data_IF_369636383740
#
_entry.id   IF_369636383740
#
_cell.length_a   1.000
_cell.length_b   1.000
_cell.length_c   1.000
_cell.angle_alpha   90.00
_cell.angle_beta   90.00
_cell.angle_gamma   90.00
#
_symmetry.space_group_name_H-M   'P 1'
#
loop_
_entity.id
_entity.type
_entity.pdbx_description
1 polymer ?
#
# COMPACT_ATOMS: atom_id res chain seq x y z
N UNK A 1 8.10 3.98 -1.96
CA UNK A 1 8.26 4.59 -0.88
C UNK A 1 7.76 3.44 0.19
N UNK A 2 6.48 3.75 0.44
CA UNK A 2 6.17 2.90 1.98
C UNK A 2 5.97 0.90 1.22
N UNK A 3 5.72 0.69 -0.16
CA UNK A 3 6.26 -0.87 -0.21
C UNK A 3 7.43 -1.47 0.20
N UNK A 4 8.39 -0.57 0.12
CA UNK A 4 9.98 -0.84 0.01
C UNK A 4 9.83 -1.27 1.38
N UNK A 5 9.48 -0.30 2.33
CA UNK A 5 9.65 0.10 3.85
C UNK A 5 8.59 -1.20 4.68
N UNK A 6 7.49 -1.23 4.30
CA UNK A 6 6.91 -2.22 4.23
C UNK A 6 7.46 -3.83 4.44
N UNK A 7 8.29 -3.92 2.60
CA UNK A 7 8.98 -5.14 2.63
C UNK A 7 9.90 -5.76 3.31
N UNK A 8 10.67 -4.58 3.73
CA UNK A 8 11.40 -5.00 5.08
C UNK A 8 11.28 -5.04 6.51
N UNK A 9 9.99 -4.71 6.62
CA UNK A 9 9.92 -4.69 7.62
C UNK A 9 8.76 -6.27 7.80
N UNK A 10 8.24 -6.65 6.88
CA UNK A 10 7.93 -7.93 6.31
C UNK A 10 8.83 -9.41 6.38
N UNK A 11 10.17 -9.06 6.02
CA UNK A 11 11.10 -9.80 5.67
C UNK A 11 11.64 -10.38 7.04
N UNK A 12 11.61 -9.60 8.35
CA UNK A 12 12.06 -9.48 9.64
C UNK A 12 11.68 -10.81 10.51
N UNK A 13 12.55 -11.45 11.10
CA UNK A 13 11.96 -12.98 11.60
C UNK A 13 11.04 -12.80 12.78
N UNK A 14 11.03 -11.35 13.31
CA UNK A 14 10.23 -11.43 14.11
C UNK A 14 8.46 -11.28 13.38
N UNK A 15 8.74 -10.53 12.50
CA UNK A 15 7.33 -10.76 11.82
C UNK A 15 6.49 -11.67 10.66
N UNK A 16 7.34 -13.06 10.64
CA UNK A 16 6.98 -13.90 9.95
C UNK A 16 5.54 -14.49 10.21
N UNK A 17 4.86 -14.55 11.00
CA UNK A 17 3.91 -14.31 11.11
C UNK A 17 2.22 -13.78 10.72
N UNK A 18 2.67 -12.52 10.54
CA UNK A 18 2.10 -11.47 10.80
C UNK A 18 1.89 -10.85 9.25
N UNK A 19 0.79 -10.66 8.68
CA UNK A 19 0.50 -10.06 7.48
C UNK A 19 0.37 -8.35 7.03
N UNK A 20 1.01 -8.29 5.84
CA UNK A 20 1.09 -6.47 5.62
C UNK A 20 0.51 -6.79 4.43
N UNK A 21 0.08 -5.93 4.45
CA UNK A 21 -1.30 -5.17 3.32
C UNK A 21 -0.77 -3.75 2.67
N UNK A 22 -0.03 -3.63 1.61
CA UNK A 22 -0.17 -2.24 0.92
C UNK A 22 -1.32 -2.00 -0.16
N UNK A 23 -2.35 -1.76 0.13
CA UNK A 23 -3.54 -1.05 -0.97
C UNK A 23 -3.28 -0.06 -1.54
N UNK A 24 -3.33 0.03 -2.73
CA UNK A 24 -3.60 1.22 -3.46
C UNK A 24 -5.23 1.67 -3.59
N UNK A 25 -6.22 2.97 -2.84
CA UNK A 25 -7.39 2.90 -2.68
C UNK A 25 -8.03 3.03 -4.21
N UNK A 26 -7.25 3.69 -4.93
CA UNK A 26 -7.87 4.44 -6.20
C UNK A 26 -8.20 6.12 -5.79
N UNK A 27 -8.84 6.50 -6.42
CA UNK A 27 -9.21 8.14 -6.62
C UNK A 27 -10.54 7.83 -5.03
N UNK A 28 -10.18 8.02 -4.29
CA UNK A 28 -11.80 8.47 -3.35
C UNK A 28 -12.21 9.97 -3.21
N UNK A 29 -13.36 9.85 -3.70
CA UNK A 29 -13.86 10.69 -3.21
C UNK A 29 -13.78 11.60 -1.76
N UNK A 30 -13.02 12.19 -0.88
CA UNK A 30 -12.82 12.59 -0.07
C UNK A 30 -12.42 13.88 -0.06
N UNK A 31 -12.10 14.67 0.86
CA UNK A 31 -11.30 16.47 0.89
C UNK A 31 -10.45 16.12 1.12
N UNK A 32 -9.50 15.39 1.24
CA UNK A 32 -8.45 15.07 1.86
C UNK A 32 -7.27 15.66 0.56
N UNK A 33 -7.91 15.55 -0.35
CA UNK A 33 -7.29 16.40 -1.61
C UNK A 33 -6.82 17.95 -1.61
N UNK A 34 -8.04 18.82 -1.35
CA UNK A 34 -8.24 20.33 -1.23
C UNK A 34 -7.92 20.26 0.05
N UNK A 35 -7.72 19.46 1.03
CA UNK A 35 -7.48 19.61 2.26
C UNK A 35 -5.57 19.65 2.44
N UNK A 36 -5.32 19.23 1.51
CA UNK A 36 -3.35 18.74 1.70
C UNK A 36 -3.03 20.10 1.27
N UNK A 37 -3.25 20.98 0.25
CA UNK A 37 -3.39 22.19 -0.37
C UNK A 37 -3.61 23.39 0.83
N UNK A 38 -3.87 23.32 1.70
CA UNK A 38 -4.94 24.12 2.75
C UNK A 38 -6.11 24.84 1.98
N UNK A 39 -6.69 24.25 0.88
CA UNK A 39 -7.95 24.99 -0.02
C UNK A 39 -7.01 26.06 -1.39
N UNK A 40 -5.56 25.86 -1.49
CA UNK A 40 -4.68 26.67 -2.28
C UNK A 40 -4.72 25.37 -3.65
N UNK A 41 -5.14 24.68 -3.67
CA UNK A 41 -5.16 24.02 -5.17
C UNK A 41 -5.51 24.93 -6.41
N UNK A 42 -4.84 25.21 -7.42
CA UNK A 42 -5.46 25.66 -8.11
C UNK A 42 -5.81 24.47 -9.66
N UNK A 43 -6.54 24.51 -9.83
CA UNK A 43 -7.26 23.55 -10.78
C UNK A 43 -6.44 23.79 -12.29
N UNK A 44 -6.50 24.87 -12.34
CA UNK A 44 -6.33 25.54 -13.71
C UNK A 44 -4.72 25.62 -13.91
N UNK A 45 -3.77 25.27 -12.75
CA UNK A 45 -2.34 25.32 -12.96
C UNK A 45 -1.87 23.50 -12.99
N UNK A 46 -2.93 23.02 -12.75
CA UNK A 46 -2.27 21.52 -13.31
C UNK A 46 -1.91 21.05 -13.60
N UNK A 47 -1.37 19.96 -13.84
CA UNK A 47 -0.58 19.32 -14.56
C UNK A 47 -2.42 18.34 -15.18
N UNK A 48 -2.54 18.05 -16.61
CA UNK A 48 -3.44 17.62 -17.73
C UNK A 48 -3.56 16.31 -16.72
N UNK A 49 -5.10 16.22 -16.49
CA UNK A 49 -5.57 14.80 -15.35
C UNK A 49 -4.97 13.37 -16.97
N UNK A 50 -5.23 12.48 -15.80
CA UNK A 50 -4.93 11.65 -16.72
C UNK A 50 -6.35 10.97 -17.43
N UNK A 51 -6.23 10.56 -18.40
CA UNK A 51 -7.33 9.67 -18.94
C UNK A 51 -8.07 9.75 -17.94
N UNK A 52 -9.53 10.06 -18.73
CA UNK A 52 -10.92 8.87 -17.77
C UNK A 52 -10.34 7.26 -17.96
N UNK A 53 -10.87 6.89 -16.55
CA UNK A 53 -10.56 5.79 -16.72
C UNK A 53 -9.12 4.70 -16.44
N UNK A 54 -8.42 5.82 -16.27
CA UNK A 54 -7.29 5.33 -15.35
C UNK A 54 -7.33 4.98 -14.06
N UNK A 55 -7.81 5.60 -13.53
CA UNK A 55 -8.36 5.46 -11.62
C UNK A 55 -10.05 4.69 -11.59
N UNK A 56 -9.53 3.69 -10.75
CA UNK A 56 -10.97 3.78 -10.03
C UNK A 56 -11.84 4.76 -9.02
N UNK A 57 -12.71 5.17 -9.76
CA UNK A 57 -12.95 6.26 -8.17
C UNK A 57 -13.91 5.28 -7.54
N UNK A 58 -14.00 5.90 -6.20
CA UNK A 58 -14.36 5.22 -4.89
C UNK A 58 -15.13 6.27 -4.14
N UNK A 59 -16.51 6.03 -3.84
CA UNK A 59 -16.80 6.80 -2.05
C UNK A 59 -15.98 5.99 -1.06
N UNK A 60 -16.18 7.22 0.15
CA UNK A 60 -15.28 6.60 1.22
C UNK A 60 -16.12 5.28 1.77
N UNK A 61 -17.17 4.99 1.24
CA UNK A 61 -18.06 3.91 2.14
C UNK A 61 -17.15 2.89 1.08
N UNK A 62 -17.27 3.08 -0.15
CA UNK A 62 -17.11 1.89 -0.87
C UNK A 62 -15.01 1.24 -1.11
N UNK A 63 -14.34 2.50 -0.89
CA UNK A 63 -12.96 2.37 -0.12
C UNK A 63 -12.65 1.64 1.11
N UNK A 64 -13.38 1.79 2.39
CA UNK A 64 -13.88 1.04 3.49
C UNK A 64 -14.50 -0.43 3.42
N UNK A 65 -15.23 -0.65 2.84
CA UNK A 65 -16.03 -2.21 2.06
C UNK A 65 -14.54 -2.87 1.65
N UNK A 66 -13.61 -1.88 0.83
CA UNK A 66 -12.32 -2.85 0.41
C UNK A 66 -11.32 -3.07 1.53
N UNK A 67 -11.25 -1.97 2.44
CA UNK A 67 -10.21 -2.13 3.54
C UNK A 67 -10.81 -3.21 4.65
N UNK A 68 -11.79 -3.34 4.75
CA UNK A 68 -12.72 -4.88 5.50
C UNK A 68 -12.15 -6.10 4.96
N UNK A 69 -12.72 -6.18 3.18
CA UNK A 69 -12.64 -6.95 3.11
C UNK A 69 -11.18 -7.96 2.60
N UNK A 70 -10.05 -6.98 2.88
CA UNK A 70 -8.53 -6.91 3.08
C UNK A 70 -8.27 -7.62 3.99
N UNK A 71 -8.87 -7.00 5.15
CA UNK A 71 -8.54 -7.02 6.67
C UNK A 71 -9.22 -8.58 7.48
N UNK A 72 -10.30 -8.85 6.55
CA UNK A 72 -11.17 -9.97 7.07
C UNK A 72 -11.02 -11.35 6.27
N UNK A 73 -10.52 -11.43 5.01
CA UNK A 73 -10.46 -12.46 3.38
C UNK A 73 -9.54 -13.58 4.45
N UNK A 74 -9.74 -14.61 4.15
CA UNK A 74 -9.11 -15.65 3.91
C UNK A 74 -8.27 -15.77 2.59
N UNK A 75 -8.59 -14.98 1.97
CA UNK A 75 -7.67 -14.88 0.78
C UNK A 75 -6.83 -14.43 0.78
N UNK A 76 -6.21 -13.28 1.86
CA UNK A 76 -4.90 -12.47 2.50
C UNK A 76 -4.32 -13.18 3.78
N UNK A 77 -3.81 -14.28 3.56
CA UNK A 77 -2.86 -14.66 5.05
C UNK A 77 -3.21 -15.89 5.19
N UNK A 78 -4.92 -16.26 4.96
CA UNK A 78 -5.06 -17.76 5.28
C UNK A 78 -6.14 -17.87 6.01
N UNK A 79 -6.11 -16.91 6.77
CA UNK A 79 -7.03 -16.59 8.14
C UNK A 79 -8.21 -15.60 7.84
N UNK A 80 -9.15 -16.34 8.51
CA UNK A 80 -10.65 -15.16 7.91
C UNK A 80 -11.82 -15.80 7.17
N UNK A 81 -12.80 -14.65 6.79
CA UNK A 81 -13.65 -15.67 6.08
C UNK A 81 -13.47 -16.03 4.80
N UNK A 82 -14.11 -17.56 4.68
CA UNK A 82 -13.50 -18.45 3.46
C UNK A 82 -13.69 -17.62 2.18
N UNK A 83 -12.76 -17.56 1.36
CA UNK A 83 -13.39 -16.94 -0.28
C UNK A 83 -14.15 -17.62 -0.96
N UNK A 84 -15.70 -17.02 -1.27
CA UNK A 84 -16.56 -17.52 -1.88
C UNK A 84 -15.94 -18.24 -3.22
N UNK A 85 -16.29 -19.71 -4.18
CA UNK A 85 -16.22 -20.02 -5.17
C UNK A 85 -15.55 -19.20 -6.45
N UNK A 86 -14.63 -19.42 -7.14
CA UNK A 86 -14.33 -18.95 -7.89
C UNK A 86 -12.77 -18.35 -7.56
N UNK A 87 -12.17 -17.79 -6.34
CA UNK A 87 -11.22 -17.19 -5.82
C UNK A 87 -10.46 -18.13 -5.25
N UNK A 88 -8.85 -17.55 -5.27
CA UNK A 88 -7.74 -17.98 -4.63
C UNK A 88 -7.16 -17.10 -3.97
N UNK A 89 -6.24 -17.76 -2.51
CA UNK A 89 -5.46 -17.02 -2.20
C UNK A 89 -4.61 -16.43 -2.99
N UNK A 90 -4.50 -15.51 -2.54
CA UNK A 90 -3.36 -13.95 -2.86
C UNK A 90 -1.81 -14.58 -3.24
N UNK A 91 -1.35 -13.83 -3.81
CA UNK A 91 0.45 -14.34 -3.37
C UNK A 91 0.29 -12.95 -3.11
N UNK A 92 1.94 -13.06 -2.42
CA UNK A 92 2.91 -11.95 -1.41
C UNK A 92 3.61 -11.96 -2.70
N UNK A 93 4.29 -10.58 -2.42
CA UNK A 93 5.57 -10.08 -2.89
C UNK A 93 6.92 -10.70 -2.81
N UNK A 94 6.30 -12.23 -2.02
CA UNK A 94 7.75 -13.57 -1.81
C UNK A 94 7.07 -14.41 -2.31
N UNK A 95 6.15 -14.06 -3.43
CA UNK A 95 5.45 -15.22 -3.69
C UNK A 95 5.07 -16.63 -3.03
N UNK A 96 4.41 -16.36 -2.00
CA UNK A 96 3.52 -17.33 -0.98
C UNK A 96 2.47 -16.91 -1.24
N UNK A 97 1.81 -17.62 0.23
CA UNK A 97 0.12 -17.31 0.61
C UNK A 97 0.35 -16.95 2.05
N UNK A 98 0.87 -16.73 2.39
CA UNK A 98 0.99 -16.90 3.87
C UNK A 98 1.84 -15.35 4.51
N UNK A 99 1.42 -14.79 5.49
CA UNK A 99 2.08 -14.09 6.49
C UNK A 99 2.55 -12.74 5.04
N UNK A 100 3.85 -12.15 5.35
CA UNK A 100 4.78 -11.42 4.92
C UNK A 100 4.24 -10.15 3.79
N UNK A 101 3.94 -9.52 2.43
CA UNK A 101 3.75 -8.40 2.30
C UNK A 101 3.07 -8.69 1.07
N UNK A 102 1.42 -8.89 1.00
CA UNK A 102 0.55 -8.60 0.04
C UNK A 102 0.89 -6.68 -0.86
N UNK A 103 0.63 -6.95 -1.90
CA UNK A 103 0.96 -5.39 -3.14
C UNK A 103 -0.39 -5.30 -4.14
N UNK A 104 -1.48 -4.03 -3.74
CA UNK A 104 -2.79 -4.33 -4.58
C UNK A 104 -3.09 -2.96 -5.32
N UNK A 105 -3.67 -3.05 -6.33
CA UNK A 105 -3.69 -1.91 -7.20
C UNK A 105 -5.12 -1.16 -7.16
N UNK A 106 -5.53 0.01 -7.60
CA UNK A 106 -6.85 0.63 -7.30
C UNK A 106 -7.48 -0.34 -8.09
N UNK A 107 -7.22 -1.14 -8.93
CA UNK A 107 -8.09 -2.14 -9.55
C UNK A 107 -8.69 -3.27 -9.13
N UNK A 108 -8.05 -3.39 -7.64
CA UNK A 108 -8.15 -5.12 -6.90
C UNK A 108 -7.18 -5.82 -7.22
N UNK A 109 -6.47 -5.51 -8.02
CA UNK A 109 -4.87 -6.60 -8.77
C UNK A 109 -4.16 -6.74 -7.94
N UNK A 110 -3.95 -8.03 -7.40
CA UNK A 110 -2.46 -8.43 -6.72
C UNK A 110 -1.49 -8.20 -7.80
N UNK A 111 -0.39 -7.42 -7.44
CA UNK A 111 0.80 -6.87 -7.95
C UNK A 111 1.99 -8.04 -7.65
N UNK A 112 2.61 -8.16 -8.64
CA UNK A 112 4.29 -8.92 -8.74
C UNK A 112 5.19 -8.30 -9.05
N UNK A 113 5.87 -7.13 -8.35
CA UNK A 113 6.85 -5.84 -8.68
C UNK A 113 8.44 -6.38 -8.92
N UNK A 114 8.42 -7.82 -8.83
CA UNK A 114 9.73 -8.27 -8.68
C UNK A 114 11.17 -7.05 -9.26
N UNK A 115 11.18 -6.88 -10.52
CA UNK A 115 12.11 -6.10 -11.17
C UNK A 115 12.36 -5.00 -10.57
N UNK A 116 11.04 -4.02 -10.37
CA UNK A 116 11.41 -2.94 -9.67
C UNK A 116 11.61 -2.42 -8.19
N UNK A 117 11.11 -3.85 -7.50
CA UNK A 117 11.66 -3.91 -6.24
C UNK A 117 13.42 -4.42 -5.84
N UNK A 118 13.42 -5.53 -7.00
CA UNK A 118 15.02 -5.57 -6.78
C UNK A 118 16.00 -4.19 -7.52
N UNK A 119 15.15 -3.51 -8.39
CA UNK A 119 15.86 -2.35 -8.69
C UNK A 119 16.52 -1.38 -7.51
N UNK A 120 14.94 -0.85 -7.04
CA UNK A 120 15.03 0.02 -5.94
C UNK A 120 16.13 -0.62 -4.49
N UNK A 121 16.07 -1.62 -4.61
CA UNK A 121 16.95 -2.30 -3.56
C UNK A 121 18.62 -2.00 -4.19
N UNK A 122 18.29 -2.75 -5.08
CA UNK A 122 20.23 -2.55 -5.68
C UNK A 122 20.22 -0.93 -5.47
N UNK A 123 19.53 0.04 -5.85
CA UNK A 123 20.39 1.56 -5.73
C UNK A 123 20.80 1.39 -3.95
N UNK A 124 20.57 0.88 -2.78
CA UNK A 124 20.29 1.20 -1.55
C UNK A 124 19.45 1.79 -0.98
N UNK A 125 18.05 2.04 -1.85
CA UNK A 125 16.90 2.57 -1.54
C UNK A 125 16.16 2.24 -0.12
N UNK A 126 16.09 1.49 0.18
CA UNK A 126 15.57 0.58 1.64
C UNK A 126 16.22 1.30 2.29
N UNK A 127 17.33 0.88 2.84
CA UNK A 127 18.32 1.11 3.82
C UNK A 127 18.15 3.05 4.07
N UNK A 128 18.41 3.82 3.11
CA UNK A 128 18.19 5.18 2.99
C UNK A 128 17.00 5.32 3.42
N UNK A 129 15.85 5.31 2.96
CA UNK A 129 14.52 5.30 3.92
C UNK A 129 14.31 5.18 4.93
N UNK A 130 14.86 4.34 5.51
CA UNK A 130 15.05 3.94 6.90
C UNK A 130 15.63 4.35 7.39
N UNK A 131 16.65 4.57 7.20
CA UNK A 131 16.93 5.81 8.66
C UNK A 131 16.76 6.95 8.45
N UNK A 132 17.09 8.05 7.52
CA UNK A 132 16.02 8.81 7.14
C UNK A 132 14.65 8.84 7.93
N UNK A 133 13.69 7.89 8.01
CA UNK A 133 12.66 7.75 8.85
C UNK A 133 12.93 7.49 10.33
N UNK A 134 13.76 7.52 10.58
CA UNK A 134 14.36 6.77 12.13
C UNK A 134 14.89 8.41 12.45
N UNK A 135 16.04 8.63 11.71
CA UNK A 135 16.62 10.35 12.42
C UNK A 135 15.20 11.34 11.90
N UNK A 136 14.10 11.27 11.39
CA UNK A 136 13.13 12.05 11.38
C UNK A 136 12.50 12.00 12.67
N UNK A 137 11.77 10.69 13.28
CA UNK A 137 11.24 10.37 14.30
C UNK A 137 11.92 11.17 15.37
N UNK A 138 13.40 10.56 15.46
CA UNK A 138 14.05 10.89 16.49
C UNK A 138 14.09 12.22 16.99
N UNK A 139 14.45 13.31 15.39
CA UNK A 139 14.43 15.06 15.86
C UNK A 139 13.12 15.35 16.34
N UNK A 140 12.38 14.79 16.08
CA UNK A 140 10.71 15.73 16.74
C UNK A 140 10.75 15.12 18.08
N UNK A 141 11.39 13.67 18.23
CA UNK A 141 10.93 13.15 20.18
C UNK A 141 12.23 13.99 21.10
N UNK A 142 13.04 14.48 20.33
CA UNK A 142 14.19 15.25 21.46
C UNK A 142 14.07 16.69 21.19
N UNK A 143 12.83 17.40 20.71
CA UNK A 143 12.68 18.82 21.13
C UNK A 143 11.61 18.80 22.17
N UNK A 144 11.60 17.86 22.99
CA UNK A 144 11.09 18.19 24.43
C UNK A 144 12.16 17.95 25.37
#
# INVERSE_FOLDING_TARGET
MITLTLKRISEAQENKDVVFIHSHPGRVSTDLFMKSWAGKFDPSKAAAAPPPGTFVELTPEESGERCLYLITSAEFGGNGVPVQDGRRAALTLAHGTRASLFSIDDKFVILQQDDLLAKLENTGAPQKIWDHTFETIYSITQQD
#
